data_IF_032045745527
#
_entry.id   IF_032045745527
#
_cell.length_a   1.000
_cell.length_b   1.000
_cell.length_c   1.000
_cell.angle_alpha   90.00
_cell.angle_beta   90.00
_cell.angle_gamma   90.00
#
_symmetry.space_group_name_H-M   'P 1'
#
loop_
_entity.id
_entity.type
_entity.pdbx_description
1 polymer ?
#
# COMPACT_ATOMS: atom_id res chain seq x y z
N UNK A 1 -13.49 -14.98 -4.93
CA UNK A 1 -12.98 -14.07 -5.44
C UNK A 1 -11.52 -13.11 -5.22
N UNK A 2 -10.70 -12.84 -6.69
CA UNK A 2 -9.15 -11.88 -6.16
C UNK A 2 -9.62 -10.81 -5.81
N UNK A 3 -9.08 -10.33 -4.60
CA UNK A 3 -8.84 -8.99 -4.58
C UNK A 3 -8.39 -7.72 -5.66
N UNK A 4 -8.20 -8.05 -6.30
CA UNK A 4 -7.63 -7.35 -7.47
C UNK A 4 -8.64 -6.75 -8.67
N UNK A 5 -9.60 -8.04 -8.56
CA UNK A 5 -11.13 -7.47 -9.13
C UNK A 5 -11.59 -6.71 -8.80
N UNK A 6 -11.78 -6.39 -7.33
CA UNK A 6 -11.96 -5.49 -6.30
C UNK A 6 -12.30 -4.17 -6.89
N UNK A 7 -13.53 -3.59 -7.08
CA UNK A 7 -13.81 -2.04 -8.07
C UNK A 7 -13.59 -1.46 -6.42
N UNK A 8 -12.77 0.00 -6.34
CA UNK A 8 -12.54 1.11 -5.75
C UNK A 8 -13.11 2.36 -6.52
N UNK A 9 -13.54 3.35 -5.77
CA UNK A 9 -13.69 4.90 -6.21
C UNK A 9 -11.87 5.01 -5.24
N UNK A 10 -11.82 5.75 -6.80
CA UNK A 10 -10.49 6.44 -6.44
C UNK A 10 -10.77 8.37 -6.99
N UNK A 11 -10.02 9.07 -6.42
CA UNK A 11 -9.71 10.72 -7.10
C UNK A 11 -9.63 10.52 -8.72
N UNK A 12 -9.15 10.00 -9.30
CA UNK A 12 -8.90 9.94 -10.68
C UNK A 12 -10.29 8.92 -11.48
N UNK A 13 -11.32 8.29 -10.86
CA UNK A 13 -12.00 7.59 -11.31
C UNK A 13 -12.32 6.06 -10.53
N UNK A 14 -13.09 5.66 -10.83
CA UNK A 14 -14.14 4.52 -10.37
C UNK A 14 -12.98 3.63 -11.24
N UNK A 15 -11.78 2.20 -10.51
CA UNK A 15 -11.03 1.14 -11.30
C UNK A 15 -10.58 0.21 -9.98
N UNK A 16 -10.23 -0.56 -11.26
CA UNK A 16 -9.87 -2.62 -10.30
C UNK A 16 -8.45 -1.80 -9.13
N UNK A 17 -8.59 -2.78 -8.28
CA UNK A 17 -7.40 -2.49 -7.24
C UNK A 17 -6.58 -2.96 -7.72
N UNK A 18 -6.38 -3.73 -8.72
CA UNK A 18 -5.01 -4.18 -9.58
C UNK A 18 -4.25 -2.83 -10.49
N UNK A 19 -5.71 -2.05 -11.43
CA UNK A 19 -5.38 -0.91 -11.89
C UNK A 19 -4.85 0.16 -10.77
N UNK A 20 -4.99 0.35 -9.88
CA UNK A 20 -4.77 1.42 -8.69
C UNK A 20 -3.60 1.10 -7.92
N UNK A 21 -3.41 -0.23 -7.95
CA UNK A 21 -1.77 -0.46 -7.18
C UNK A 21 -0.52 -0.27 -8.18
N UNK A 22 -1.30 -0.82 -9.67
CA UNK A 22 0.10 -0.37 -10.80
C UNK A 22 0.52 1.09 -10.70
N UNK A 23 -0.58 2.22 -10.60
CA UNK A 23 0.07 3.45 -10.36
C UNK A 23 0.32 3.91 -9.09
N UNK A 24 -0.05 3.23 -7.57
CA UNK A 24 0.62 3.16 -6.93
C UNK A 24 0.97 2.08 -5.88
N UNK A 25 2.39 2.03 -6.57
CA UNK A 25 2.84 0.79 -5.53
C UNK A 25 2.92 0.62 -4.75
N UNK A 26 2.18 -0.49 -3.99
CA UNK A 26 1.70 -0.64 -2.50
C UNK A 26 3.66 -1.48 -2.17
N UNK A 27 4.26 -0.83 -1.00
CA UNK A 27 5.43 -1.30 -0.85
C UNK A 27 4.61 -2.48 0.21
N UNK A 28 4.72 -3.43 -0.30
CA UNK A 28 4.31 -5.27 0.08
C UNK A 28 5.72 -5.59 1.04
N UNK A 29 5.70 -5.22 2.25
CA UNK A 29 6.86 -6.00 2.76
C UNK A 29 7.41 -7.53 2.45
N UNK A 30 8.58 -7.72 1.56
CA UNK A 30 8.90 -8.94 1.40
C UNK A 30 8.49 -10.14 2.02
N UNK A 31 8.71 -11.04 1.66
CA UNK A 31 8.57 -12.23 2.44
C UNK A 31 9.46 -12.77 3.54
N UNK A 32 10.54 -11.97 3.69
CA UNK A 32 11.53 -11.84 4.73
C UNK A 32 10.76 -11.00 5.69
N UNK A 33 10.05 -9.96 5.24
CA UNK A 33 9.43 -9.35 6.04
C UNK A 33 8.85 -8.73 6.79
N UNK A 34 7.72 -9.66 6.06
CA UNK A 34 6.35 -9.96 6.23
C UNK A 34 5.84 -10.80 7.99
N UNK A 35 5.49 -10.13 8.86
CA UNK A 35 5.20 -10.49 10.08
C UNK A 35 6.31 -10.26 11.23
N UNK A 36 7.27 -9.71 11.17
CA UNK A 36 8.29 -8.97 11.40
C UNK A 36 8.24 -7.91 12.10
N UNK A 37 7.89 -7.47 13.23
CA UNK A 37 8.23 -6.33 13.99
C UNK A 37 9.75 -5.40 13.53
N UNK A 38 9.88 -4.89 12.45
CA UNK A 38 10.63 -4.32 11.54
C UNK A 38 10.55 -2.74 12.00
N UNK A 39 11.49 -2.42 12.56
CA UNK A 39 11.47 -1.04 12.66
C UNK A 39 11.73 -0.02 11.32
N UNK A 40 10.49 0.40 11.54
CA UNK A 40 9.59 0.96 10.10
C UNK A 40 10.90 1.84 9.91
N UNK A 41 11.78 1.79 8.63
CA UNK A 41 12.71 3.34 8.65
C UNK A 41 12.35 3.99 7.75
N UNK A 42 10.97 4.93 7.91
CA UNK A 42 10.45 6.03 7.72
C UNK A 42 9.88 6.42 8.94
N UNK A 43 10.58 7.08 10.21
CA UNK A 43 9.83 8.10 10.75
C UNK A 43 9.13 9.00 9.82
N UNK A 44 7.91 8.81 9.81
CA UNK A 44 6.46 9.42 9.50
C UNK A 44 6.63 10.67 10.13
N UNK A 45 7.15 11.03 11.26
CA UNK A 45 6.60 12.20 11.62
C UNK A 45 8.12 12.82 12.44
N UNK A 46 8.12 14.20 11.95
CA UNK A 46 9.08 14.74 12.57
C UNK A 46 8.21 15.13 13.91
N UNK A 47 8.61 15.20 14.73
CA UNK A 47 8.75 15.24 16.52
C UNK A 47 9.16 16.79 16.28
N UNK A 48 8.19 17.73 15.70
CA UNK A 48 8.49 18.99 16.41
C UNK A 48 8.37 19.34 17.88
N UNK A 49 9.72 20.31 18.17
CA UNK A 49 9.88 20.41 19.71
C UNK A 49 8.64 21.17 20.48
#
# INVERSE_FOLDING_TARGET
MSIDDQMIDTPDGPMTWAEWKKKNPVQIPSRRTKGKDLPVKVKRFTEKP
#
